data_IF_661616125374
#
_entry.id   IF_661616125374
#
_cell.length_a   1.000
_cell.length_b   1.000
_cell.length_c   1.000
_cell.angle_alpha   90.00
_cell.angle_beta   90.00
_cell.angle_gamma   90.00
#
_symmetry.space_group_name_H-M   'P 1'
#
loop_
_entity.id
_entity.type
_entity.pdbx_description
1 polymer ?
#
# COMPACT_ATOMS: atom_id res chain seq x y z
N UNK A 1 -25.32 -7.94 5.58
CA UNK A 1 -24.93 -7.17 4.82
C UNK A 1 -24.99 -7.13 3.49
N UNK A 2 -25.94 -7.44 2.66
CA UNK A 2 -26.01 -7.31 1.03
C UNK A 2 -25.47 -6.76 0.65
N UNK A 3 -24.15 -7.49 -0.93
CA UNK A 3 -23.82 -6.89 -1.65
C UNK A 3 -24.76 -6.28 -2.60
N UNK A 4 -24.62 -4.69 -2.92
CA UNK A 4 -25.14 -3.73 -3.90
C UNK A 4 -24.18 -4.35 -4.96
N UNK A 5 -25.47 -4.93 -6.40
CA UNK A 5 -24.91 -4.86 -7.66
C UNK A 5 -24.34 -3.55 -8.08
N UNK A 6 -23.84 -3.62 -9.50
CA UNK A 6 -23.40 -2.73 -10.12
C UNK A 6 -24.89 -2.13 -11.03
N UNK A 7 -25.15 -1.20 -10.92
CA UNK A 7 -25.63 -0.51 -11.84
C UNK A 7 -25.43 -0.59 -13.20
N UNK A 8 -26.19 -0.36 -14.79
CA UNK A 8 -25.68 -0.16 -15.96
C UNK A 8 -24.49 1.08 -16.03
N UNK A 9 -25.13 2.15 -15.32
CA UNK A 9 -24.65 2.92 -15.57
C UNK A 9 -22.90 2.98 -14.67
N UNK A 10 -23.01 2.40 -14.00
CA UNK A 10 -21.82 2.49 -13.18
C UNK A 10 -20.39 1.17 -13.90
N UNK A 11 -21.10 0.37 -14.46
CA UNK A 11 -20.70 -0.56 -15.84
C UNK A 11 -19.98 0.30 -16.52
N UNK A 12 -21.05 0.89 -17.64
CA UNK A 12 -20.59 1.97 -18.47
C UNK A 12 -19.19 2.80 -17.97
N UNK A 13 -19.39 3.29 -17.09
CA UNK A 13 -17.99 4.33 -16.25
C UNK A 13 -16.97 3.37 -16.52
N UNK A 14 -17.03 1.89 -16.07
CA UNK A 14 -15.74 0.74 -15.78
C UNK A 14 -15.28 0.72 -16.91
N UNK A 15 -16.07 0.98 -18.06
CA UNK A 15 -16.40 0.43 -19.62
C UNK A 15 -15.50 1.24 -19.80
N UNK A 16 -15.26 2.32 -20.54
CA UNK A 16 -15.01 3.85 -20.61
C UNK A 16 -13.65 3.76 -20.20
N UNK A 17 -13.53 4.33 -19.00
CA UNK A 17 -12.36 4.51 -18.24
C UNK A 17 -11.18 3.34 -18.07
N UNK A 18 -11.61 2.21 -17.60
CA UNK A 18 -10.92 0.58 -17.36
C UNK A 18 -10.28 0.03 -18.76
N UNK A 19 -11.22 0.07 -20.14
CA UNK A 19 -11.31 -0.56 -21.16
C UNK A 19 -10.34 0.48 -22.30
N UNK A 20 -11.59 1.40 -22.06
CA UNK A 20 -10.89 2.52 -23.12
C UNK A 20 -10.15 3.56 -23.27
N UNK A 21 -10.21 3.72 -21.80
CA UNK A 21 -8.73 4.60 -21.50
C UNK A 21 -7.85 3.82 -20.64
N UNK A 22 -7.39 2.46 -19.96
CA UNK A 22 -6.68 2.10 -19.69
C UNK A 22 -6.75 2.45 -18.23
N UNK A 23 -7.80 3.49 -17.51
CA UNK A 23 -7.62 3.17 -16.23
C UNK A 23 -7.72 2.35 -15.50
N UNK A 24 -6.26 2.54 -13.98
CA UNK A 24 -6.65 1.35 -12.81
C UNK A 24 -8.06 1.83 -11.95
N UNK A 25 -8.37 0.14 -11.17
CA UNK A 25 -8.97 0.88 -10.74
C UNK A 25 -8.97 1.80 -9.32
N UNK A 26 -7.51 2.16 -8.98
CA UNK A 26 -7.40 3.08 -8.30
C UNK A 26 -7.63 4.89 -8.67
N UNK A 27 -7.55 4.89 -10.23
CA UNK A 27 -7.22 6.38 -10.72
C UNK A 27 -9.02 6.33 -10.44
N UNK A 28 -9.44 5.48 -10.97
CA UNK A 28 -11.16 5.54 -10.73
C UNK A 28 -11.82 5.84 -9.82
N UNK A 29 -10.75 5.13 -8.61
CA UNK A 29 -11.30 5.81 -7.03
C UNK A 29 -11.19 7.30 -6.79
N UNK A 30 -9.58 7.46 -6.82
CA UNK A 30 -9.30 8.74 -6.47
C UNK A 30 -9.75 9.52 -7.46
N UNK A 31 -10.57 9.59 -8.31
CA UNK A 31 -11.02 10.48 -9.31
C UNK A 31 -12.48 10.94 -8.70
N UNK A 32 -13.23 9.64 -7.79
CA UNK A 32 -14.44 9.93 -7.34
C UNK A 32 -15.34 9.87 -8.30
N UNK A 33 -15.09 9.33 -9.57
CA UNK A 33 -16.14 8.52 -10.06
C UNK A 33 -17.42 7.46 -10.11
N UNK A 34 -16.67 6.75 -9.24
CA UNK A 34 -18.22 6.02 -7.96
C UNK A 34 -18.01 6.06 -6.69
N UNK A 35 -18.53 7.38 -6.62
CA UNK A 35 -18.47 7.90 -4.87
C UNK A 35 -19.34 6.93 -4.00
N UNK A 36 -19.87 5.70 -4.70
CA UNK A 36 -20.52 4.87 -3.64
C UNK A 36 -19.90 3.62 -3.49
N UNK A 37 -18.56 3.78 -4.30
CA UNK A 37 -18.64 2.22 -4.24
C UNK A 37 -16.44 2.37 -3.31
N UNK A 38 -16.56 1.32 -3.22
CA UNK A 38 -14.93 1.37 -2.52
C UNK A 38 -14.06 0.90 -3.94
N UNK A 39 -12.86 1.27 -3.56
CA UNK A 39 -11.65 0.51 -4.20
C UNK A 39 -11.60 -0.58 -4.42
N UNK A 40 -11.68 -1.22 -3.34
CA UNK A 40 -12.06 -2.77 -3.71
C UNK A 40 -13.20 -3.08 -4.30
N UNK A 41 -14.51 -2.55 -4.28
CA UNK A 41 -15.32 -3.48 -4.99
C UNK A 41 -15.83 -2.73 -6.53
N UNK A 42 -14.75 -1.56 -6.81
CA UNK A 42 -14.41 -1.40 -8.06
C UNK A 42 -13.33 -2.31 -8.88
N UNK A 43 -12.26 -2.70 -8.22
CA UNK A 43 -11.28 -3.29 -8.61
C UNK A 43 -12.05 -4.79 -8.25
N UNK A 44 -12.83 -5.65 -8.04
CA UNK A 44 -13.66 -6.56 -8.11
C UNK A 44 -13.85 -6.57 -9.55
N UNK A 45 -14.87 -5.86 -9.84
CA UNK A 45 -15.75 -5.53 -10.75
C UNK A 45 -15.24 -5.40 -12.15
N UNK A 46 -14.24 -4.38 -12.03
CA UNK A 46 -13.23 -4.87 -13.29
C UNK A 46 -12.75 -5.91 -13.75
N UNK A 47 -12.03 -6.52 -12.50
CA UNK A 47 -11.78 -8.19 -12.70
C UNK A 47 -12.68 -9.31 -13.13
N UNK A 48 -13.86 -8.92 -13.30
CA UNK A 48 -14.77 -9.62 -13.39
C UNK A 48 -15.44 -9.36 -14.84
N UNK A 49 -15.29 -7.93 -15.34
CA UNK A 49 -15.31 -7.44 -16.51
C UNK A 49 -14.17 -7.42 -17.51
N UNK A 50 -13.32 -7.96 -17.17
CA UNK A 50 -11.72 -8.37 -18.40
C UNK A 50 -11.55 -6.52 -18.28
N UNK A 51 -11.67 -5.44 -17.68
CA UNK A 51 -11.15 -3.89 -17.65
C UNK A 51 -10.24 -3.85 -16.79
N UNK A 52 -9.08 -5.13 -16.62
CA UNK A 52 -8.10 -4.77 -15.78
C UNK A 52 -6.95 -4.38 -17.28
N UNK A 53 -5.46 -3.59 -16.84
CA UNK A 53 -4.28 -3.89 -17.65
C UNK A 53 -4.25 -5.58 -18.08
N UNK A 54 -4.34 -5.88 -18.91
CA UNK A 54 -4.48 -7.05 -19.80
C UNK A 54 -2.72 -7.64 -19.29
N UNK A 55 -1.53 -6.33 -19.80
CA UNK A 55 0.06 -6.92 -19.06
C UNK A 55 0.24 -7.22 -17.77
N UNK A 56 -1.09 -6.66 -16.68
CA UNK A 56 -0.32 -6.94 -15.12
C UNK A 56 -1.36 -7.85 -14.73
N UNK A 57 -3.06 -8.71 -15.70
CA UNK A 57 -3.36 -9.79 -15.62
C UNK A 57 -2.29 -10.98 -15.77
N UNK A 58 -1.56 -11.03 -17.25
CA UNK A 58 -1.09 -12.07 -17.44
C UNK A 58 0.33 -12.09 -16.97
N UNK A 59 1.30 -11.17 -16.33
CA UNK A 59 2.54 -11.20 -15.19
C UNK A 59 1.62 -11.81 -14.04
N UNK A 60 0.80 -11.65 -13.86
CA UNK A 60 -0.22 -11.88 -12.49
C UNK A 60 -0.60 -13.46 -12.56
N UNK A 61 -0.89 -13.68 -13.58
CA UNK A 61 -0.91 -15.29 -14.54
C UNK A 61 0.55 -16.28 -14.62
N UNK A 62 1.25 -15.70 -14.96
CA UNK A 62 2.98 -16.17 -14.83
C UNK A 62 3.72 -16.58 -13.64
N UNK A 63 3.12 -15.52 -13.29
CA UNK A 63 3.72 -15.32 -11.38
C UNK A 63 3.93 -17.11 -11.01
N UNK A 64 4.90 -17.46 -10.81
CA UNK A 64 4.87 -18.98 -9.78
C UNK A 64 4.53 -18.53 -8.56
N UNK A 65 2.86 -19.31 -8.20
CA UNK A 65 2.98 -19.35 -6.67
C UNK A 65 3.50 -20.29 -5.71
N UNK A 66 3.89 -20.25 -4.70
CA UNK A 66 4.51 -21.32 -3.75
C UNK A 66 3.35 -21.98 -3.32
N UNK A 67 2.85 -22.81 -3.41
CA UNK A 67 1.95 -23.82 -2.32
C UNK A 67 2.45 -24.15 -1.28
N UNK A 68 1.76 -24.23 -0.11
CA UNK A 68 2.08 -24.52 1.28
C UNK A 68 2.65 -24.75 1.57
N UNK A 69 3.28 -26.31 1.24
CA UNK A 69 4.87 -26.97 1.40
C UNK A 69 5.66 -26.00 0.49
N UNK A 70 5.96 -25.74 -0.49
CA UNK A 70 6.60 -25.09 -1.24
C UNK A 70 6.92 -23.62 -0.42
N UNK A 71 6.46 -23.36 0.54
CA UNK A 71 6.38 -21.82 0.88
C UNK A 71 6.97 -22.15 2.23
N UNK A 72 6.55 -23.29 2.88
CA UNK A 72 7.40 -23.76 3.99
C UNK A 72 9.11 -23.76 3.76
N UNK A 73 9.25 -24.57 2.91
CA UNK A 73 10.43 -24.87 2.40
C UNK A 73 11.63 -23.88 1.58
N UNK A 74 10.45 -23.14 1.11
CA UNK A 74 11.02 -21.79 0.69
C UNK A 74 11.74 -20.47 1.73
N UNK A 75 10.70 -20.81 2.90
CA UNK A 75 11.50 -19.85 4.29
C UNK A 75 12.22 -20.47 5.25
N UNK A 76 12.15 -22.15 5.20
CA UNK A 76 13.91 -22.36 5.71
C UNK A 76 14.76 -22.32 4.97
N UNK A 77 14.75 -22.16 3.44
CA UNK A 77 15.60 -21.92 2.35
C UNK A 77 16.43 -20.78 2.80
N UNK A 78 15.39 -19.36 2.86
CA UNK A 78 15.84 -18.21 3.07
C UNK A 78 16.63 -18.19 4.99
N UNK A 79 16.19 -18.95 5.66
CA UNK A 79 17.04 -18.96 7.10
C UNK A 79 18.17 -19.66 6.89
N UNK A 80 18.35 -20.45 6.31
CA UNK A 80 19.85 -21.37 6.06
C UNK A 80 20.57 -20.81 5.43
N UNK A 81 20.84 -21.62 3.61
CA UNK A 81 21.51 -21.37 2.83
C UNK A 81 21.47 -19.91 2.39
N UNK A 82 20.18 -19.00 2.00
CA UNK A 82 19.88 -18.08 1.27
C UNK A 82 19.58 -16.80 1.99
N UNK A 83 20.61 -17.05 3.69
CA UNK A 83 20.73 -15.64 4.36
C UNK A 83 22.04 -14.74 3.69
N UNK A 84 22.83 -15.36 2.83
CA UNK A 84 23.96 -14.98 2.22
C UNK A 84 23.96 -14.55 1.41
N UNK A 85 23.00 -15.31 0.19
CA UNK A 85 22.46 -14.87 -1.00
C UNK A 85 21.82 -13.92 -1.19
N UNK A 86 22.03 -12.62 -2.31
CA UNK A 86 21.52 -11.95 -2.79
C UNK A 86 20.00 -12.18 -3.76
N UNK A 87 19.32 -11.58 -3.69
CA UNK A 87 17.64 -11.70 -3.52
C UNK A 87 17.94 -12.30 -4.97
N UNK A 88 18.40 -11.14 -5.58
CA UNK A 88 18.54 -12.08 -7.42
C UNK A 88 18.83 -13.46 -7.24
N UNK A 89 20.17 -13.61 -6.73
CA UNK A 89 20.42 -15.47 -6.80
C UNK A 89 19.22 -16.52 -6.53
N UNK A 90 18.47 -15.43 -5.06
CA UNK A 90 17.36 -16.52 -4.36
C UNK A 90 16.50 -17.01 -5.84
N UNK A 91 15.84 -15.49 -6.20
CA UNK A 91 14.91 -15.42 -7.37
C UNK A 91 15.35 -16.66 -8.54
N UNK A 92 16.10 -16.61 -8.79
CA UNK A 92 17.29 -17.00 -9.77
C UNK A 92 16.51 -18.84 -9.57
N UNK A 93 17.09 -19.76 -8.32
CA UNK A 93 17.36 -20.68 -7.79
C UNK A 93 15.98 -20.98 -7.53
N UNK A 94 14.77 -19.73 -6.87
CA UNK A 94 13.41 -20.29 -6.95
C UNK A 94 12.73 -20.21 -7.95
N UNK A 95 13.40 -20.16 -9.29
CA UNK A 95 12.16 -19.46 -10.02
C UNK A 95 11.06 -18.15 -9.88
N UNK A 96 11.76 -17.93 -8.51
CA UNK A 96 9.67 -17.18 -7.98
C UNK A 96 10.48 -15.05 -8.52
N UNK A 97 9.62 -14.58 -8.53
CA UNK A 97 9.95 -12.75 -8.39
C UNK A 97 10.86 -12.57 -7.06
N UNK A 98 11.26 -11.00 -7.38
CA UNK A 98 12.99 -11.11 -6.67
C UNK A 98 11.66 -10.27 -5.29
N UNK A 99 10.48 -9.42 -6.34
CA UNK A 99 9.86 -9.02 -4.80
C UNK A 99 8.92 -9.86 -3.85
N UNK A 100 8.48 -10.96 -4.11
CA UNK A 100 8.40 -12.33 -3.68
C UNK A 100 9.62 -12.75 -2.56
N UNK A 101 10.64 -13.00 -3.26
CA UNK A 101 12.15 -13.27 -2.25
C UNK A 101 11.95 -11.93 -0.97
N UNK A 102 12.10 -10.27 -1.48
CA UNK A 102 12.10 -9.46 -0.32
C UNK A 102 11.05 -9.43 0.61
N UNK A 103 9.62 -9.61 -0.02
CA UNK A 103 8.69 -10.10 0.83
C UNK A 103 9.25 -10.91 2.14
N UNK A 104 9.19 -12.14 1.70
CA UNK A 104 9.59 -13.10 2.78
C UNK A 104 10.93 -13.06 3.60
N UNK A 105 12.14 -11.77 2.85
CA UNK A 105 12.99 -11.79 3.64
C UNK A 105 12.44 -10.94 5.00
N UNK A 106 11.36 -9.79 4.57
CA UNK A 106 11.07 -8.92 5.48
C UNK A 106 10.05 -9.79 6.68
N UNK A 107 9.55 -10.66 5.96
CA UNK A 107 8.43 -11.32 6.78
C UNK A 107 9.46 -12.09 7.96
N UNK A 108 10.42 -12.34 7.40
CA UNK A 108 11.49 -13.60 8.76
C UNK A 108 12.51 -12.63 9.05
N UNK A 109 12.37 -11.27 9.07
CA UNK A 109 13.66 -10.23 9.60
C UNK A 109 15.05 -10.69 8.82
N UNK A 110 15.41 -11.11 7.79
CA UNK A 110 16.50 -11.25 7.19
C UNK A 110 16.48 -9.87 6.26
N UNK A 111 18.11 -9.39 6.54
CA UNK A 111 18.13 -7.70 5.78
C UNK A 111 17.94 -8.13 3.92
N UNK A 112 18.11 -6.78 3.73
CA UNK A 112 18.49 -6.87 2.32
C UNK A 112 19.13 -6.08 1.96
N UNK A 113 19.76 -6.75 1.07
CA UNK A 113 20.96 -5.51 0.57
C UNK A 113 20.57 -4.14 -0.11
N UNK A 114 21.56 -3.06 0.66
CA UNK A 114 21.58 -1.68 0.49
C UNK A 114 20.39 -1.09 -0.50
N UNK A 115 20.66 -1.53 -1.80
CA UNK A 115 20.29 -1.31 -2.69
C UNK A 115 18.76 -1.88 -3.17
N UNK A 116 18.61 -2.90 -2.80
CA UNK A 116 17.37 -3.26 -2.51
C UNK A 116 16.24 -3.06 -1.23
N UNK A 117 17.08 -2.47 -0.34
CA UNK A 117 16.14 -1.85 0.96
C UNK A 117 15.85 -0.27 0.16
N UNK A 118 16.71 0.56 -0.43
CA UNK A 118 16.30 1.68 -0.94
C UNK A 118 15.02 2.12 -1.89
N UNK A 119 15.21 0.64 -2.71
CA UNK A 119 14.49 0.69 -3.56
C UNK A 119 12.80 0.79 -2.58
N UNK A 120 12.96 -0.42 -1.89
CA UNK A 120 11.48 -0.83 -1.42
C UNK A 120 11.22 0.59 -0.27
N UNK A 121 12.28 1.54 0.25
CA UNK A 121 12.18 2.60 1.24
C UNK A 121 11.18 3.37 0.79
N UNK A 122 11.63 4.07 -0.51
CA UNK A 122 11.14 4.91 -1.85
C UNK A 122 9.18 4.01 -2.34
N UNK A 123 9.02 2.68 -2.10
CA UNK A 123 7.94 2.45 -2.12
C UNK A 123 7.19 2.71 -0.62
N UNK A 124 7.51 1.95 0.08
CA UNK A 124 6.58 1.93 1.84
C UNK A 124 6.75 3.46 2.01
N UNK A 125 7.81 4.31 1.80
CA UNK A 125 7.37 5.96 2.21
C UNK A 125 6.17 6.24 1.16
N UNK A 126 6.05 5.81 -0.07
CA UNK A 126 5.32 6.49 -1.14
C UNK A 126 3.55 5.72 -0.31
N UNK A 127 3.89 4.46 0.10
CA UNK A 127 2.44 3.89 1.08
C UNK A 127 2.30 4.56 2.22
N UNK A 128 3.05 4.82 2.86
CA UNK A 128 3.07 5.48 4.39
C UNK A 128 2.49 7.04 3.82
N UNK A 129 2.68 7.78 2.58
CA UNK A 129 2.40 9.13 2.65
C UNK A 129 0.79 9.50 1.97
N UNK A 130 0.33 7.71 1.52
CA UNK A 130 -0.97 7.63 0.68
C UNK A 130 -2.13 6.86 1.54
N UNK A 131 -1.53 6.51 2.99
CA UNK A 131 -1.89 5.98 4.30
C UNK A 131 -2.69 6.88 4.46
N UNK A 132 -4.39 7.27 4.56
CA UNK A 132 -5.03 8.61 4.66
C UNK A 132 -4.95 7.89 6.41
N UNK A 133 -4.24 8.82 7.32
CA UNK A 133 -4.04 9.40 8.80
C UNK A 133 -5.43 8.68 9.54
N UNK A 134 -5.65 7.77 10.00
CA UNK A 134 -6.51 7.16 10.89
C UNK A 134 -5.87 7.58 12.15
N UNK A 135 -5.77 9.07 12.31
CA UNK A 135 -6.17 10.00 13.74
C UNK A 135 -5.88 11.15 13.78
N UNK A 136 -7.52 11.73 13.47
CA UNK A 136 -7.15 13.28 14.12
C UNK A 136 -8.90 13.28 14.17
N UNK A 137 -9.59 12.24 15.21
CA UNK A 137 -10.55 12.35 15.71
C UNK A 137 -11.05 11.72 17.30
N UNK A 138 -11.24 12.75 18.18
CA UNK A 138 -11.03 12.35 19.60
C UNK A 138 -9.45 12.35 20.30
N UNK A 139 -9.05 13.64 20.39
CA UNK A 139 -8.89 14.48 21.85
C UNK A 139 -10.08 15.70 21.55
N UNK A 140 -10.95 15.93 22.92
CA UNK A 140 -11.31 17.14 23.10
C UNK A 140 -10.40 18.25 23.31
N UNK A 141 -10.85 19.63 22.85
CA UNK A 141 -10.28 20.77 22.81
C UNK A 141 -10.89 21.04 24.57
N UNK A 142 -9.69 20.94 25.34
CA UNK A 142 -9.99 21.96 26.80
C UNK A 142 -9.87 23.70 26.51
N UNK A 143 -10.89 24.46 26.71
CA UNK A 143 -11.16 25.82 26.80
C UNK A 143 -9.86 26.46 27.70
N UNK A 144 -8.87 27.10 27.04
CA UNK A 144 -7.74 27.74 28.21
C UNK A 144 -8.04 29.18 27.92
N UNK A 145 -8.48 29.25 28.37
CA UNK A 145 -9.09 30.91 29.80
C UNK A 145 -7.88 31.70 28.95
N UNK A 146 -7.67 32.93 28.27
CA UNK A 146 -7.72 34.00 28.33
C UNK A 146 -6.89 34.69 29.53
N UNK A 147 -5.51 33.89 30.03
CA UNK A 147 -4.90 34.42 31.33
C UNK A 147 -4.05 35.82 30.99
N UNK A 148 -4.75 36.66 31.62
CA UNK A 148 -4.16 37.76 32.01
C UNK A 148 -2.74 37.93 32.13
N UNK A 149 -1.97 39.25 31.58
CA UNK A 149 -0.56 39.19 32.19
C UNK A 149 -0.23 40.55 31.90
N UNK A 150 -0.48 40.97 32.84
CA UNK A 150 -0.36 42.58 33.10
C UNK A 150 1.25 42.51 33.67
N UNK A 151 1.92 42.98 33.05
CA UNK A 151 3.73 43.09 33.40
C UNK A 151 3.35 44.54 34.99
N UNK A 152 3.65 43.47 35.45
CA UNK A 152 4.76 44.01 37.15
C UNK A 152 5.92 44.13 36.81
N UNK A 153 6.48 45.52 36.06
CA UNK A 153 7.75 46.06 36.59
C UNK A 153 8.18 46.92 37.39
N UNK A 154 9.14 46.43 38.33
CA UNK A 154 9.57 47.43 39.50
C UNK A 154 9.60 48.30 39.58
N UNK A 155 9.60 49.16 41.07
CA UNK A 155 9.97 50.75 41.48
C UNK A 155 11.57 50.82 41.70
N UNK A 156 12.37 51.88 41.92
CA UNK A 156 13.21 52.66 42.42
C UNK A 156 14.68 51.88 42.90
N UNK A 157 15.70 52.31 42.91
CA UNK A 157 16.15 53.73 43.29
C UNK A 157 18.02 53.93 43.46
N UNK A 158 18.44 54.88 43.35
CA UNK A 158 19.86 55.72 44.17
C UNK A 158 20.96 55.08 43.28
N UNK A 159 21.77 56.31 43.51
CA UNK A 159 22.27 57.56 43.90
C UNK A 159 22.62 58.23 43.06
#
# INVERSE_FOLDING_TARGET
MQKRKYSNEELAILELYGCKQGWTARQIFEAGLLPNRSYQSISKAMGRQGYGDPVRVEIAKQAKRLRSEERKNFEQFILSDGLNLSSKRISELWGVARSTVNFYRRKLGVPLSWYEARTVVSIEEDHQRKAPGVERRMTGKPDRKTGDRDLKRKPGTGT
#
